data_IF_684184673729
#
_entry.id   IF_684184673729
#
_cell.length_a   1.000
_cell.length_b   1.000
_cell.length_c   1.000
_cell.angle_alpha   90.00
_cell.angle_beta   90.00
_cell.angle_gamma   90.00
#
_symmetry.space_group_name_H-M   'P 1'
#
loop_
_entity.id
_entity.type
_entity.pdbx_description
1 polymer ?
#
# COMPACT_ATOMS: atom_id res chain seq x y z
N UNK A 1 9.80 -18.77 -4.37
CA UNK A 1 10.78 -17.69 -3.46
C UNK A 1 10.31 -18.36 -2.03
N UNK A 2 10.93 -17.66 -1.22
CA UNK A 2 11.22 -18.16 0.31
C UNK A 2 9.52 -17.10 0.84
N UNK A 3 9.43 -17.64 1.47
CA UNK A 3 8.35 -16.98 2.73
C UNK A 3 8.69 -16.09 3.35
N UNK A 4 8.28 -15.13 3.47
CA UNK A 4 8.54 -13.52 4.47
C UNK A 4 7.84 -13.47 4.99
N UNK A 5 8.13 -12.43 6.58
CA UNK A 5 7.08 -12.23 7.23
C UNK A 5 7.02 -10.40 7.64
N UNK A 6 6.24 -9.53 6.91
CA UNK A 6 6.53 -8.18 7.52
C UNK A 6 5.67 -7.53 8.21
N UNK A 7 5.90 -6.88 8.49
CA UNK A 7 5.09 -5.72 9.36
C UNK A 7 4.62 -4.31 8.28
N UNK A 8 3.21 -4.11 8.08
CA UNK A 8 2.76 -3.58 7.01
C UNK A 8 3.23 -2.60 7.37
N UNK A 9 3.22 -1.67 8.59
CA UNK A 9 3.37 -0.33 9.04
C UNK A 9 5.03 0.14 8.64
N UNK A 10 5.86 -0.81 8.57
CA UNK A 10 7.33 -0.46 8.97
C UNK A 10 7.11 -0.15 7.53
N UNK A 11 6.51 -0.75 6.37
CA UNK A 11 6.94 -0.27 5.13
C UNK A 11 6.16 0.80 4.48
N UNK A 12 5.50 1.97 5.50
CA UNK A 12 5.41 3.24 4.75
C UNK A 12 6.35 3.65 4.65
N UNK A 13 5.63 4.83 3.97
CA UNK A 13 6.41 6.25 3.67
C UNK A 13 7.90 6.40 2.53
N UNK A 14 8.20 4.84 1.77
CA UNK A 14 8.83 4.87 0.77
C UNK A 14 10.09 3.94 1.42
N UNK A 15 9.42 3.22 2.27
CA UNK A 15 10.23 1.96 2.99
C UNK A 15 10.07 0.67 1.87
N UNK A 16 10.84 0.35 1.16
CA UNK A 16 10.52 -1.10 0.62
C UNK A 16 10.64 -2.32 1.16
N UNK A 17 10.05 -3.13 0.80
CA UNK A 17 10.62 -4.68 0.79
C UNK A 17 10.93 -5.37 -0.36
N UNK A 18 12.21 -6.14 -0.58
CA UNK A 18 12.03 -7.25 -1.75
C UNK A 18 11.49 -8.40 -1.86
N UNK A 19 10.01 -8.83 -2.37
CA UNK A 19 9.43 -9.67 -2.42
C UNK A 19 10.45 -11.13 -2.87
N UNK A 20 11.16 -10.62 -3.70
CA UNK A 20 11.25 -11.00 -4.91
C UNK A 20 11.80 -11.18 -6.36
N UNK A 21 13.00 -11.53 -6.73
CA UNK A 21 13.14 -11.49 -7.81
C UNK A 21 13.57 -12.91 -8.71
N UNK A 22 12.98 -12.47 -9.84
CA UNK A 22 12.64 -13.95 -11.26
C UNK A 22 13.25 -13.67 -12.59
N UNK A 23 13.36 -14.48 -13.72
CA UNK A 23 13.94 -13.96 -15.00
C UNK A 23 12.52 -14.86 -15.50
N UNK A 24 11.92 -14.48 -16.56
CA UNK A 24 10.46 -14.48 -16.95
C UNK A 24 10.91 -14.16 -18.83
N UNK A 25 10.33 -15.54 -19.39
CA UNK A 25 10.31 -15.09 -20.58
C UNK A 25 8.69 -14.96 -21.24
N UNK A 26 8.74 -13.46 -21.82
CA UNK A 26 7.60 -12.76 -22.51
C UNK A 26 6.89 -11.91 -21.62
N UNK A 27 5.91 -11.50 -21.46
CA UNK A 27 4.89 -10.74 -20.92
C UNK A 27 4.67 -11.06 -19.39
N UNK A 28 4.63 -10.26 -18.81
CA UNK A 28 4.07 -10.57 -17.41
C UNK A 28 2.35 -9.89 -17.40
N UNK A 29 1.67 -10.68 -16.97
CA UNK A 29 0.40 -10.16 -16.82
C UNK A 29 -0.50 -9.74 -15.91
N UNK A 30 0.12 -10.36 -14.48
CA UNK A 30 -0.69 -10.70 -13.28
C UNK A 30 0.61 -11.32 -12.15
N UNK A 31 0.71 -10.84 -11.37
CA UNK A 31 1.93 -11.90 -9.86
C UNK A 31 0.98 -12.33 -9.24
N UNK A 32 0.82 -13.60 -8.61
CA UNK A 32 0.08 -14.39 -7.33
C UNK A 32 0.88 -14.10 -6.22
N UNK A 33 0.41 -13.36 -5.03
CA UNK A 33 1.09 -13.38 -3.90
C UNK A 33 0.02 -14.16 -3.09
N UNK A 34 0.76 -14.94 -2.44
CA UNK A 34 0.33 -16.38 -1.59
C UNK A 34 0.34 -15.86 0.26
N UNK A 35 -0.70 -15.62 0.86
CA UNK A 35 -0.52 -15.22 1.75
C UNK A 35 -0.23 -16.30 2.71
N UNK A 36 0.60 -16.17 4.19
CA UNK A 36 -0.12 -16.95 4.84
C UNK A 36 -0.57 -17.42 5.54
N UNK A 37 -0.71 -18.56 6.39
CA UNK A 37 -2.28 -18.51 7.41
C UNK A 37 -1.64 -17.81 8.91
N UNK A 38 -0.76 -17.30 9.59
CA UNK A 38 -0.80 -16.67 10.82
C UNK A 38 -0.65 -15.02 10.42
N UNK A 39 -1.80 -14.49 10.26
CA UNK A 39 -1.45 -13.27 9.90
C UNK A 39 -2.32 -12.41 10.92
N UNK A 40 -1.55 -11.19 11.82
CA UNK A 40 -2.06 -10.51 12.84
C UNK A 40 -2.16 -8.94 12.78
N UNK A 41 -3.30 -8.52 13.81
CA UNK A 41 -3.09 -7.40 13.42
C UNK A 41 -2.99 -6.73 15.12
N UNK A 42 -2.67 -5.84 15.48
CA UNK A 42 -2.80 -5.18 16.22
C UNK A 42 -3.63 -3.98 16.92
N UNK A 43 -4.52 -3.90 17.57
CA UNK A 43 -5.32 -3.07 18.20
C UNK A 43 -5.57 -2.59 19.71
N UNK A 44 -5.31 -1.39 20.15
CA UNK A 44 -5.29 -1.35 21.01
C UNK A 44 -4.34 -1.97 22.32
N UNK A 45 -3.61 -2.63 21.54
CA UNK A 45 -2.08 -3.29 22.03
C UNK A 45 -2.54 -4.32 22.41
N UNK A 46 -3.57 -5.06 21.88
CA UNK A 46 -4.14 -6.50 21.60
C UNK A 46 -3.87 -6.94 20.56
N UNK A 47 -3.21 -8.20 20.25
CA UNK A 47 -3.38 -8.72 19.21
C UNK A 47 -4.43 -9.94 18.98
N UNK A 48 -4.56 -9.57 17.26
CA UNK A 48 -5.79 -10.28 17.36
C UNK A 48 -5.55 -10.83 15.29
N UNK A 49 -6.55 -12.20 15.65
CA UNK A 49 -5.88 -13.32 14.10
C UNK A 49 -6.64 -12.36 13.11
N UNK A 50 -6.23 -12.48 11.84
CA UNK A 50 -6.47 -11.63 10.55
C UNK A 50 -6.41 -12.35 9.26
N UNK A 51 -8.21 -12.67 9.21
CA UNK A 51 -8.37 -13.68 8.55
C UNK A 51 -8.34 -13.24 6.73
N UNK A 52 -8.44 -14.03 6.07
CA UNK A 52 -8.87 -14.13 4.62
C UNK A 52 -10.28 -13.91 4.35
N UNK A 53 -10.86 -12.57 3.81
CA UNK A 53 -12.34 -12.27 4.00
C UNK A 53 -13.01 -13.74 3.11
N UNK A 54 -12.19 -14.27 2.15
CA UNK A 54 -12.76 -15.33 1.52
C UNK A 54 -11.47 -16.69 2.23
N UNK A 55 -11.98 -17.13 3.60
CA UNK A 55 -10.99 -18.42 3.75
C UNK A 55 -10.35 -19.23 3.01
N UNK A 56 -11.17 -19.73 1.74
CA UNK A 56 -10.56 -20.70 1.09
C UNK A 56 -9.89 -20.47 -0.08
N UNK A 57 -9.36 -19.29 0.23
CA UNK A 57 -8.29 -18.34 -1.36
C UNK A 57 -7.30 -17.95 0.05
N UNK A 58 -6.35 -18.01 -0.28
CA UNK A 58 -5.00 -18.02 0.68
C UNK A 58 -4.37 -17.12 -0.26
N UNK A 59 -4.39 -16.21 -1.85
CA UNK A 59 -3.66 -16.34 -2.77
C UNK A 59 -4.60 -15.18 -3.06
N UNK A 60 -3.95 -13.47 -3.91
CA UNK A 60 -4.35 -12.55 -4.47
C UNK A 60 -3.59 -12.64 -5.80
N UNK A 61 -4.41 -12.08 -6.81
CA UNK A 61 -3.30 -11.50 -7.79
C UNK A 61 -3.41 -10.23 -8.13
N UNK A 62 -1.99 -9.57 -8.50
CA UNK A 62 -1.91 -8.22 -9.21
C UNK A 62 -1.90 -8.42 -10.34
N UNK A 63 -2.74 -7.55 -10.98
CA UNK A 63 -2.92 -7.01 -12.31
C UNK A 63 -2.12 -6.32 -12.77
N UNK A 64 -1.30 -6.79 -13.75
CA UNK A 64 -0.62 -5.51 -14.23
C UNK A 64 -1.42 -5.69 -15.81
N UNK A 65 -1.20 -4.01 -16.05
CA UNK A 65 -1.77 -3.61 -17.17
C UNK A 65 -1.23 -2.98 -18.06
N UNK A 66 -0.90 -2.38 -19.09
CA UNK A 66 -0.13 -1.69 -19.89
C UNK A 66 0.86 -0.30 -19.48
N UNK A 67 0.50 0.47 -18.51
CA UNK A 67 0.53 1.05 -17.59
C UNK A 67 1.86 0.68 -16.75
N UNK A 68 1.38 -0.53 -15.93
CA UNK A 68 2.48 -0.90 -14.87
C UNK A 68 3.49 -1.77 -15.69
N UNK A 69 3.60 -2.41 -17.08
CA UNK A 69 4.70 -3.08 -17.78
C UNK A 69 5.36 -2.02 -17.70
N UNK A 70 6.53 -1.91 -17.43
CA UNK A 70 7.48 -1.04 -17.06
C UNK A 70 8.19 -1.68 -18.67
N UNK A 71 8.61 -0.85 -19.78
CA UNK A 71 9.45 -1.13 -20.67
C UNK A 71 11.06 -1.11 -20.63
N UNK A 72 11.65 -2.34 -20.62
CA UNK A 72 12.83 -2.37 -20.33
C UNK A 72 13.51 -1.91 -21.51
N UNK A 73 13.98 -0.56 -21.43
CA UNK A 73 14.96 -0.71 -23.15
C UNK A 73 15.82 -0.73 -23.31
N UNK A 74 16.61 -1.46 -22.31
CA UNK A 74 17.88 -2.02 -21.81
C UNK A 74 18.53 -3.35 -21.44
N UNK A 75 17.69 -4.40 -21.48
CA UNK A 75 17.58 -5.54 -21.10
C UNK A 75 18.23 -5.45 -19.03
N UNK A 76 17.85 -4.52 -18.62
CA UNK A 76 17.60 -4.41 -17.28
C UNK A 76 16.30 -4.78 -16.51
N UNK A 77 15.74 -6.09 -16.68
CA UNK A 77 14.82 -5.88 -16.24
C UNK A 77 13.60 -5.33 -15.74
N UNK A 78 12.50 -5.36 -15.07
CA UNK A 78 11.26 -4.79 -14.70
C UNK A 78 11.18 -4.77 -13.33
N UNK A 79 11.08 -3.81 -12.87
CA UNK A 79 10.86 -3.78 -11.01
C UNK A 79 9.45 -3.06 -11.22
N UNK A 80 8.64 -4.04 -10.49
CA UNK A 80 7.01 -3.74 -9.76
C UNK A 80 6.53 -3.76 -8.52
N UNK A 81 6.67 -2.79 -8.42
CA UNK A 81 6.09 -1.82 -6.99
C UNK A 81 4.73 -2.62 -6.61
N UNK A 82 4.69 -2.75 -5.41
CA UNK A 82 2.80 -3.14 -4.88
C UNK A 82 2.59 -2.24 -3.79
N UNK A 83 1.92 -1.40 -3.71
CA UNK A 83 1.17 -0.27 -2.73
C UNK A 83 0.14 -1.53 -1.99
N UNK A 84 -0.14 -1.15 -1.02
CA UNK A 84 -0.62 -2.35 -0.01
C UNK A 84 -1.56 -1.34 0.98
N UNK A 85 -3.31 -0.86 0.73
CA UNK A 85 -3.40 0.03 1.30
C UNK A 85 -4.25 -0.40 2.54
N UNK A 86 -3.36 -0.50 3.65
CA UNK A 86 -4.04 -1.19 4.75
C UNK A 86 -5.07 -0.38 5.51
N UNK A 87 -5.17 0.86 4.91
CA UNK A 87 -6.42 1.48 5.79
C UNK A 87 -8.05 0.83 4.87
N UNK A 88 -7.39 0.48 3.75
CA UNK A 88 -8.85 0.18 2.90
C UNK A 88 -8.79 -1.20 3.16
N UNK A 89 -8.11 -2.21 3.14
CA UNK A 89 -7.62 -3.69 3.16
C UNK A 89 -8.38 -4.08 4.63
N UNK A 90 -8.69 -3.39 6.13
CA UNK A 90 -9.09 -4.02 6.98
C UNK A 90 -10.45 -3.77 7.25
N UNK A 91 -11.38 -5.27 7.43
CA UNK A 91 -12.81 -4.91 7.39
C UNK A 91 -12.68 -5.60 9.27
N UNK A 92 -13.69 -4.60 10.00
CA UNK A 92 -13.59 -4.82 11.46
C UNK A 92 -15.05 -5.32 10.98
N UNK A 93 -15.38 -6.81 11.91
CA UNK A 93 -16.83 -6.91 12.08
C UNK A 93 -16.90 -7.86 13.12
N UNK A 94 -17.49 -7.54 14.20
CA UNK A 94 -17.84 -7.92 15.52
C UNK A 94 -17.28 -8.49 16.09
N UNK A 95 -15.93 -7.56 16.57
CA UNK A 95 -14.94 -7.95 16.97
C UNK A 95 -13.96 -8.71 16.37
N UNK A 96 -13.88 -9.69 14.76
CA UNK A 96 -13.32 -10.42 14.28
C UNK A 96 -12.94 -8.71 13.12
N UNK A 97 -11.16 -8.87 12.78
CA UNK A 97 -10.81 -9.14 11.90
C UNK A 97 -10.56 -9.65 10.14
N UNK A 98 -10.72 -9.08 9.28
CA UNK A 98 -10.71 -9.85 8.23
C UNK A 98 -10.20 -8.98 7.08
N UNK A 99 -8.86 -9.49 6.27
CA UNK A 99 -7.95 -8.81 5.31
C UNK A 99 -8.77 -8.83 3.90
N UNK A 100 -9.39 -8.11 3.55
CA UNK A 100 -9.72 -7.81 1.91
C UNK A 100 -8.53 -6.83 1.03
N UNK A 101 -7.27 -7.69 0.57
CA UNK A 101 -6.26 -7.01 0.12
C UNK A 101 -6.80 -5.76 -0.81
N UNK A 102 -6.52 -4.10 -0.60
CA UNK A 102 -6.42 -3.31 -1.89
C UNK A 102 -4.84 -3.06 -2.24
N UNK A 103 -4.77 -3.85 -3.73
CA UNK A 103 -3.43 -3.58 -3.71
C UNK A 103 -3.36 -2.84 -4.92
N UNK A 104 -2.36 -1.64 -4.99
CA UNK A 104 -2.04 -1.08 -6.38
C UNK A 104 -0.42 -0.95 -6.97
N UNK A 105 -0.47 -2.21 -7.60
CA UNK A 105 0.92 -2.05 -8.94
C UNK A 105 1.03 -1.06 -9.54
N UNK A 106 2.99 -0.60 -9.36
CA UNK A 106 3.08 0.31 -10.11
C UNK A 106 4.30 0.28 -10.70
N UNK A 107 5.20 0.79 -11.42
CA UNK A 107 6.25 0.69 -11.75
C UNK A 107 7.16 2.23 -11.96
N UNK A 108 8.48 2.50 -11.65
CA UNK A 108 8.74 3.80 -11.54
C UNK A 108 8.80 4.93 -12.89
N UNK A 109 8.80 4.51 -13.94
CA UNK A 109 8.87 5.05 -15.46
C UNK A 109 7.48 6.07 -15.78
N UNK A 110 6.14 5.43 -14.89
CA UNK A 110 5.23 6.35 -15.43
C UNK A 110 4.17 6.12 -14.22
N UNK A 111 4.57 6.68 -13.42
CA UNK A 111 3.31 7.01 -11.81
C UNK A 111 4.28 8.28 -11.18
N UNK A 112 3.20 9.20 -11.01
CA UNK A 112 3.88 10.05 -9.74
C UNK A 112 4.41 9.82 -8.50
N UNK A 113 4.97 10.68 -7.82
CA UNK A 113 4.71 10.89 -6.15
C UNK A 113 4.15 11.75 -5.10
N UNK A 114 3.69 11.97 -4.74
CA UNK A 114 3.09 13.38 -3.58
C UNK A 114 3.84 12.82 -2.32
N UNK A 115 4.91 14.12 -1.34
CA UNK A 115 4.96 13.81 -0.32
C UNK A 115 5.65 15.27 0.43
N UNK A 116 5.55 15.20 1.99
CA UNK A 116 5.09 16.11 2.34
C UNK A 116 5.75 15.96 4.11
N UNK A 117 5.59 16.83 4.82
CA UNK A 117 5.18 16.64 6.43
C UNK A 117 4.00 17.33 7.12
N UNK A 118 3.01 16.55 7.70
CA UNK A 118 2.06 17.18 8.55
C UNK A 118 3.40 17.86 10.17
N UNK A 119 2.59 19.51 9.94
CA UNK A 119 3.14 20.43 11.18
C UNK A 119 2.07 20.39 11.83
N UNK A 120 2.06 20.97 13.24
CA UNK A 120 2.77 19.70 14.50
C UNK A 120 2.82 18.29 14.32
N UNK A 121 3.80 17.47 13.98
CA UNK A 121 3.56 16.18 13.99
C UNK A 121 2.57 15.35 14.94
N UNK A 122 2.46 16.32 16.26
CA UNK A 122 1.08 15.84 17.05
C UNK A 122 -0.31 16.13 16.47
N UNK A 123 -0.46 16.45 15.39
CA UNK A 123 -1.93 16.50 14.72
C UNK A 123 -2.06 15.21 14.15
N UNK A 124 -1.27 14.32 14.48
CA UNK A 124 -0.98 13.15 13.64
C UNK A 124 -2.33 12.54 12.92
N UNK A 125 -2.34 13.48 12.07
CA UNK A 125 -3.48 13.41 11.21
C UNK A 125 -3.52 12.33 9.90
N UNK A 126 -4.03 11.64 9.42
CA UNK A 126 -3.97 10.84 7.80
C UNK A 126 -4.65 11.55 7.19
N UNK A 127 -3.28 11.21 5.97
CA UNK A 127 -2.99 12.08 4.63
C UNK A 127 -4.13 11.19 3.49
N UNK A 128 -5.10 11.79 3.41
CA UNK A 128 -5.35 11.15 1.90
C UNK A 128 -5.16 11.96 0.54
N UNK A 129 -4.97 11.61 -0.21
CA UNK A 129 -4.54 11.83 -1.67
C UNK A 129 -5.42 11.46 -2.16
N UNK A 130 -6.55 12.50 -3.02
CA UNK A 130 -7.45 12.13 -3.92
C UNK A 130 -7.51 12.96 -5.23
N UNK A 131 -8.11 12.36 -6.51
CA UNK A 131 -8.66 12.37 -7.06
C UNK A 131 -10.39 11.70 -8.06
N UNK A 132 -10.75 12.00 -8.60
CA UNK A 132 -12.37 11.51 -9.04
C UNK A 132 -12.50 10.04 -9.74
N UNK A 133 -10.83 9.81 -9.60
CA UNK A 133 -10.45 8.01 -10.05
C UNK A 133 -9.56 7.40 -9.53
N UNK A 134 -9.19 7.97 -8.41
CA UNK A 134 -7.67 7.36 -7.23
C UNK A 134 -7.82 8.00 -6.14
N UNK A 135 -7.64 6.99 -5.21
CA UNK A 135 -7.53 7.44 -3.76
C UNK A 135 -6.46 6.83 -2.99
N UNK A 136 -5.57 7.57 -2.64
CA UNK A 136 -4.63 6.96 -1.61
C UNK A 136 -4.45 7.63 -0.24
N UNK A 137 -3.87 6.95 0.76
CA UNK A 137 -3.71 7.11 2.15
C UNK A 137 -2.58 7.13 2.53
N UNK A 138 -1.91 8.06 3.67
CA UNK A 138 -0.64 7.27 3.99
C UNK A 138 -0.99 7.80 5.91
N UNK A 139 -0.32 7.53 6.56
CA UNK A 139 -0.08 7.62 7.76
C UNK A 139 1.22 8.32 8.42
N UNK A 140 1.62 9.37 8.66
CA UNK A 140 2.85 9.99 8.83
C UNK A 140 3.81 9.16 9.28
N UNK A 141 5.17 9.24 9.62
CA UNK A 141 6.10 9.02 10.93
C UNK A 141 6.07 10.10 11.78
N UNK A 142 6.13 9.72 13.17
CA UNK A 142 6.66 10.80 13.95
C UNK A 142 7.01 11.78 13.62
N UNK A 143 7.79 11.93 13.03
CA UNK A 143 8.55 13.23 12.50
C UNK A 143 7.56 14.00 11.36
N UNK A 144 6.64 13.51 11.47
CA UNK A 144 4.99 14.49 10.26
C UNK A 144 5.23 13.84 9.22
N UNK A 145 6.47 12.91 8.47
CA UNK A 145 6.85 13.08 6.60
C UNK A 145 5.68 11.50 6.52
N UNK A 146 5.21 11.67 5.36
CA UNK A 146 4.69 11.08 4.65
C UNK A 146 4.98 10.73 3.14
N UNK A 147 4.64 10.11 2.38
CA UNK A 147 4.82 9.80 0.89
C UNK A 147 3.95 8.36 0.20
N UNK A 148 3.21 9.00 -0.26
CA UNK A 148 2.71 8.41 -1.33
C UNK A 148 3.35 8.09 -2.51
N UNK A 149 3.17 7.08 -3.53
CA UNK A 149 3.76 6.47 -4.95
C UNK A 149 2.46 5.61 -5.39
N UNK A 150 2.95 6.29 -6.71
CA UNK A 150 2.15 4.67 -7.26
C UNK A 150 0.90 5.81 -8.31
N UNK A 151 0.87 6.98 -8.06
CA UNK A 151 -0.47 8.17 -8.11
C UNK A 151 -0.15 8.17 -10.10
N UNK A 152 -1.39 8.15 -10.54
CA UNK A 152 -1.55 8.46 -12.34
C UNK A 152 -1.12 10.13 -12.02
N UNK A 153 -0.53 10.29 -13.35
CA UNK A 153 -0.25 11.81 -13.62
C UNK A 153 -1.27 12.19 -13.83
N UNK A 154 -1.64 13.76 -13.21
CA UNK A 154 -2.93 14.37 -12.96
C UNK A 154 -2.54 15.49 -11.68
N UNK A 155 -3.87 16.11 -11.54
CA UNK A 155 -4.57 17.27 -10.11
C UNK A 155 -4.85 16.01 -8.67
N UNK A 156 -4.47 16.74 -7.83
CA UNK A 156 -5.15 15.81 -6.70
C UNK A 156 -5.65 16.82 -5.69
N UNK A 157 -6.62 16.30 -4.88
CA UNK A 157 -6.53 17.21 -3.60
C UNK A 157 -6.26 16.22 -2.50
N UNK A 158 -5.02 16.96 -1.69
CA UNK A 158 -4.44 16.18 -0.59
C UNK A 158 -5.04 17.15 0.67
N UNK A 159 -5.69 15.78 1.32
CA UNK A 159 -6.81 16.33 2.72
C UNK A 159 -6.20 15.63 4.22
N UNK A 160 -5.87 16.25 4.97
CA UNK A 160 -5.63 16.28 6.31
C UNK A 160 -6.42 15.93 7.26
N UNK A 161 -6.61 14.73 7.74
CA UNK A 161 -7.44 14.38 8.84
C UNK A 161 -7.11 14.39 10.33
N UNK A 162 -7.04 15.60 10.69
CA UNK A 162 -6.38 15.54 12.29
C UNK A 162 -6.98 15.01 13.14
N UNK A 163 -6.02 14.87 14.30
CA UNK A 163 -6.77 14.52 15.49
C UNK A 163 -5.96 15.26 16.68
N UNK A 164 -6.64 15.03 18.04
CA UNK A 164 -5.63 15.68 19.23
C UNK A 164 -6.56 17.28 19.12
N UNK A 165 -7.42 17.61 18.43
CA UNK A 165 -7.91 18.80 18.61
C UNK A 165 -6.93 19.53 17.82
N UNK A 166 -6.78 19.19 16.54
CA UNK A 166 -6.08 19.67 15.58
C UNK A 166 -7.64 19.71 14.56
N UNK A 167 -7.27 21.03 13.76
CA UNK A 167 -8.91 20.73 12.71
C UNK A 167 -8.14 20.27 12.02
N UNK A 168 -9.06 19.75 10.62
CA UNK A 168 -8.83 19.35 9.33
C UNK A 168 -8.63 20.31 8.24
N UNK A 169 -7.97 20.23 7.10
CA UNK A 169 -7.81 21.23 6.38
C UNK A 169 -7.77 20.05 4.92
N UNK A 170 -7.88 21.02 3.63
CA UNK A 170 -7.73 20.16 2.21
C UNK A 170 -6.42 21.42 1.63
#
# INVERSE_FOLDING_TARGET
FTPQVFNLLDLSNGVDALLGTTTVGGTVRKIRLTLGTNNTIVKDAVTYPLSLINPTQNFLYVKLNDRHRGRSNNNNGISVWVDFDVARSIIENNGQFYLKPVLRPFCDNNFAEIEGRVLPAAAQAVVRVFNNTDTAVAIPNPDGYFKVRGLAGGTYSVHFDATNSYQDTL
#
